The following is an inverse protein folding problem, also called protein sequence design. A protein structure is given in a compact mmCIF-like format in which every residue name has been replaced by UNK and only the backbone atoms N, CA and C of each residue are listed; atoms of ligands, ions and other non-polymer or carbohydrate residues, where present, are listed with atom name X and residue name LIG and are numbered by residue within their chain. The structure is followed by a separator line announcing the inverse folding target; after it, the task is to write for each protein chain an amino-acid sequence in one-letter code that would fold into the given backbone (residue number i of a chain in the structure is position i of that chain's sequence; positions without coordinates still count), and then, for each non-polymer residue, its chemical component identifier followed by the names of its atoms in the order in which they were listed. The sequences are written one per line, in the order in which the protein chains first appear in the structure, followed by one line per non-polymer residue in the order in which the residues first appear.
data_IF_239474078830
#
_entry.id   IF_239474078830
#
_cell.length_a   1.000
_cell.length_b   1.000
_cell.length_c   1.000
_cell.angle_alpha   90.00
_cell.angle_beta   90.00
_cell.angle_gamma   90.00
#
_symmetry.space_group_name_H-M   'P 1'
#
loop_
_entity.id
_entity.type
_entity.pdbx_description
1 polymer ?
#
# COMPACT_ATOMS: atom_id res chain seq x y z
N UNK A 1 -22.65 -20.04 -1.66
CA UNK A 1 -23.00 -19.15 -0.76
C UNK A 1 -21.77 -17.86 -1.20
N UNK A 2 -21.76 -17.07 -1.95
CA UNK A 2 -21.05 -15.72 -1.73
C UNK A 2 -19.37 -15.98 -1.52
N UNK A 3 -19.72 -15.90 -3.58
CA UNK A 3 -17.99 -15.29 -3.98
C UNK A 3 -18.71 -13.96 -3.93
N UNK A 4 -17.43 -13.05 -3.04
CA UNK A 4 -17.48 -11.71 -3.15
C UNK A 4 -15.80 -11.41 -4.03
N UNK A 5 -15.69 -11.20 -5.11
CA UNK A 5 -14.98 -10.49 -6.07
C UNK A 5 -14.24 -9.54 -4.89
N UNK A 6 -12.98 -10.15 -3.84
CA UNK A 6 -12.11 -8.56 -2.48
C UNK A 6 -11.44 -8.21 -3.29
N UNK A 7 -11.91 -6.90 -4.40
CA UNK A 7 -11.65 -5.65 -4.19
C UNK A 7 -10.26 -5.16 -3.07
N UNK A 8 -8.99 -5.11 -2.92
CA UNK A 8 -8.26 -4.91 -1.74
C UNK A 8 -8.38 -3.58 -1.76
N UNK A 9 -9.16 -3.48 -1.09
CA UNK A 9 -9.01 -1.63 -0.48
C UNK A 9 -8.28 -1.20 0.26
N UNK A 10 -7.25 -0.31 -0.24
CA UNK A 10 -6.53 0.50 0.18
C UNK A 10 -6.98 1.73 0.63
N UNK A 11 -6.41 2.19 2.01
CA UNK A 11 -6.58 2.86 2.72
C UNK A 11 -5.30 3.96 2.85
N UNK A 12 -5.28 4.94 2.54
CA UNK A 12 -4.57 6.05 2.64
C UNK A 12 -4.98 7.12 3.99
N UNK A 13 -3.74 6.38 5.09
CA UNK A 13 -3.88 7.24 5.96
C UNK A 13 -2.75 8.03 7.17
N UNK A 14 -3.06 9.59 6.77
CA UNK A 14 -1.81 10.59 7.05
C UNK A 14 -1.99 10.85 8.42
N UNK A 15 -1.03 11.42 8.81
CA UNK A 15 -0.62 11.49 10.14
C UNK A 15 0.13 12.58 10.58
N UNK A 16 -0.37 13.88 11.27
CA UNK A 16 -0.29 14.98 11.04
C UNK A 16 -0.23 15.36 12.59
N UNK A 17 -0.15 16.77 13.05
CA UNK A 17 0.16 17.21 14.58
C UNK A 17 1.56 17.86 14.49
N UNK A 18 1.62 18.65 15.92
CA UNK A 18 2.92 19.03 16.30
C UNK A 18 4.31 18.35 16.44
N UNK A 19 5.61 18.90 16.32
CA UNK A 19 6.48 18.85 16.40
C UNK A 19 6.77 17.80 18.01
N UNK A 20 7.43 16.69 17.90
CA UNK A 20 7.74 16.09 19.26
C UNK A 20 6.61 15.54 19.68
N UNK A 21 5.38 15.56 18.63
CA UNK A 21 3.74 14.90 19.64
C UNK A 21 3.99 13.57 19.10
N UNK A 22 4.82 13.42 18.77
CA UNK A 22 5.38 11.35 18.59
C UNK A 22 4.54 10.70 17.54
N UNK A 23 4.28 11.05 16.87
CA UNK A 23 3.78 11.04 15.23
C UNK A 23 4.72 9.28 14.71
N UNK A 24 5.93 9.76 14.43
CA UNK A 24 7.01 9.02 14.20
C UNK A 24 7.25 7.75 15.10
N UNK A 25 6.60 7.76 16.13
CA UNK A 25 7.34 7.04 17.27
C UNK A 25 5.69 6.03 17.19
N UNK A 26 4.20 6.89 17.01
CA UNK A 26 3.39 5.99 17.12
C UNK A 26 2.97 5.31 15.86
N UNK A 27 3.52 5.77 14.61
CA UNK A 27 3.97 4.69 13.29
C UNK A 27 5.07 3.50 13.25
N UNK A 28 6.26 3.79 13.96
CA UNK A 28 7.04 2.55 13.66
C UNK A 28 6.63 1.89 14.76
N UNK A 29 5.97 2.00 16.33
CA UNK A 29 5.12 1.30 17.09
C UNK A 29 4.31 0.07 16.36
N UNK A 30 3.37 0.87 15.86
CA UNK A 30 2.40 -0.13 14.83
C UNK A 30 3.16 -0.84 13.70
N UNK A 31 4.17 -0.46 12.98
CA UNK A 31 4.69 -1.19 12.10
C UNK A 31 5.84 -2.32 12.56
N UNK A 32 6.67 -2.12 13.46
CA UNK A 32 7.88 -2.66 13.62
C UNK A 32 7.63 -3.30 15.12
N UNK A 33 6.53 -3.07 15.55
CA UNK A 33 6.93 -2.84 17.55
C UNK A 33 7.90 -2.73 18.12
N UNK A 34 8.58 -1.71 17.92
CA UNK A 34 9.52 -1.08 18.81
C UNK A 34 8.97 0.31 19.15
N UNK A 35 10.09 0.65 19.93
CA UNK A 35 10.20 2.38 20.79
C UNK A 35 11.32 2.72 20.61
N UNK A 36 11.67 4.07 20.05
CA UNK A 36 12.93 4.37 20.43
C UNK A 36 13.54 5.65 21.03
N UNK A 37 13.48 5.48 22.47
CA UNK A 37 13.84 6.63 23.28
C UNK A 37 14.34 7.91 22.75
N UNK A 38 15.24 8.07 22.16
CA UNK A 38 15.81 9.25 21.04
C UNK A 38 15.26 9.54 19.85
N UNK A 39 14.30 9.86 19.25
CA UNK A 39 13.71 10.13 17.88
C UNK A 39 14.44 11.88 17.90
N UNK A 40 15.23 11.66 16.39
CA UNK A 40 15.75 13.00 16.06
C UNK A 40 14.37 13.34 15.41
N UNK A 41 14.13 15.19 15.43
CA UNK A 41 13.21 15.55 13.99
C UNK A 41 12.90 14.53 12.86
N UNK A 42 11.58 14.61 12.75
CA UNK A 42 11.61 13.78 11.03
C UNK A 42 11.85 15.10 10.30
N UNK A 43 12.63 14.81 9.54
CA UNK A 43 12.84 15.61 8.29
C UNK A 43 12.54 14.98 6.60
N UNK A 44 11.22 15.43 6.25
CA UNK A 44 9.88 15.01 5.02
C UNK A 44 9.09 14.15 5.97
N UNK A 45 8.58 12.95 4.63
CA UNK A 45 7.72 12.57 5.39
C UNK A 45 8.07 11.16 5.36
N UNK A 46 7.54 10.18 5.68
CA UNK A 46 7.83 8.33 5.81
C UNK A 46 6.37 7.59 5.23
N UNK A 47 6.70 6.53 5.00
CA UNK A 47 5.35 6.20 4.60
C UNK A 47 5.44 4.47 5.01
N UNK A 48 4.42 3.87 5.24
CA UNK A 48 4.61 2.31 4.98
C UNK A 48 3.34 1.97 5.06
N UNK A 49 3.17 0.62 4.52
CA UNK A 49 2.11 -0.19 3.61
C UNK A 49 1.98 -0.98 4.79
N UNK A 50 0.70 -1.94 5.68
CA UNK A 50 0.30 -2.73 6.81
C UNK A 50 -0.80 -3.44 5.82
N UNK A 51 -0.73 -4.60 5.74
CA UNK A 51 -2.15 -5.37 5.91
C UNK A 51 -3.28 -5.97 7.37
N UNK A 52 -4.16 -5.36 6.84
CA UNK A 52 -5.23 -4.79 8.21
C UNK A 52 -6.38 -6.73 7.95
N UNK A 53 -6.59 -7.56 8.62
CA UNK A 53 -7.71 -8.22 8.75
C UNK A 53 -8.40 -8.11 9.89
N UNK A 54 -9.37 -7.37 9.96
CA UNK A 54 -10.63 -6.97 11.03
C UNK A 54 -11.92 -7.36 10.63
N UNK A 55 -12.46 -7.84 11.88
CA UNK A 55 -14.04 -8.74 11.45
C UNK A 55 -14.18 -9.28 10.24
N UNK A 56 -13.28 -10.11 9.69
CA UNK A 56 -13.17 -10.87 8.73
C UNK A 56 -12.94 -10.12 7.60
N UNK A 57 -12.88 -8.78 7.38
CA UNK A 57 -12.83 -8.21 5.97
C UNK A 57 -11.00 -7.67 5.98
N UNK A 58 -10.30 -7.74 4.86
CA UNK A 58 -9.30 -7.14 4.75
C UNK A 58 -9.14 -6.22 4.05
N UNK A 59 -8.03 -5.01 4.05
CA UNK A 59 -7.70 -4.27 3.56
C UNK A 59 -6.02 -3.65 4.09
N UNK A 60 -5.51 -2.92 3.17
CA UNK A 60 -4.12 -2.15 2.75
C UNK A 60 -4.49 -0.80 3.94
N UNK A 61 -3.61 -0.88 4.68
CA UNK A 61 -2.83 0.34 5.47
C UNK A 61 -1.82 1.52 4.57
N UNK A 62 -2.16 2.27 3.95
CA UNK A 62 -0.88 3.41 3.56
C UNK A 62 -0.41 4.14 4.57
N UNK A 63 0.26 4.09 5.13
CA UNK A 63 0.46 5.19 6.72
C UNK A 63 1.48 6.24 6.18
N UNK A 64 1.32 7.21 6.35
CA UNK A 64 1.91 8.36 5.81
C UNK A 64 2.40 9.51 6.87
N UNK A 65 3.15 9.26 7.80
CA UNK A 65 3.65 10.15 8.63
C UNK A 65 4.79 11.62 8.03
N UNK A 66 4.33 12.61 8.59
CA UNK A 66 4.69 13.93 8.62
C UNK A 66 5.43 14.44 9.32
N UNK A 67 6.45 15.34 9.10
CA UNK A 67 7.00 16.24 9.86
C UNK A 67 6.54 17.05 10.08
N UNK A 68 6.37 17.46 11.69
CA UNK A 68 5.54 18.54 12.13
C UNK A 68 6.03 19.55 12.61
N UNK A 69 7.21 20.18 11.30
CA UNK A 69 8.01 21.48 12.00
C UNK A 69 7.43 21.96 9.99
N UNK A 70 6.84 23.43 10.93
CA UNK A 70 6.10 24.62 9.96
C UNK A 70 6.95 24.93 9.45
N UNK A 71 8.42 24.97 8.80
CA UNK A 71 9.15 25.51 7.47
C UNK A 71 8.61 24.94 6.37
N UNK A 72 8.12 23.96 6.76
CA UNK A 72 8.04 23.10 5.41
C UNK A 72 6.24 23.08 4.61
N UNK A 73 5.37 23.69 5.32
CA UNK A 73 3.80 24.30 5.17
C UNK A 73 3.92 23.65 3.87
N UNK A 74 4.29 24.33 2.64
CA UNK A 74 3.89 23.55 0.77
C UNK A 74 4.16 22.89 0.53
N UNK A 75 5.16 21.89 1.33
CA UNK A 75 5.03 19.86 0.84
C UNK A 75 4.12 19.24 1.05
N UNK A 76 3.53 19.67 2.57
CA UNK A 76 2.76 18.78 3.40
C UNK A 76 1.66 19.10 2.62
N UNK A 77 1.13 20.06 1.92
CA UNK A 77 -0.43 20.21 1.04
C UNK A 77 -0.90 19.17 -0.21
N UNK A 78 0.54 18.57 -0.48
CA UNK A 78 0.96 17.84 -1.44
C UNK A 78 0.85 16.43 -0.96
N UNK A 79 0.84 16.15 -0.10
CA UNK A 79 -0.06 14.59 1.07
C UNK A 79 -1.57 14.60 1.25
N UNK A 80 -2.16 15.58 1.22
CA UNK A 80 -3.43 15.27 1.76
C UNK A 80 -4.43 15.00 0.59
N UNK A 81 -3.63 15.40 -0.75
CA UNK A 81 -4.49 14.63 -2.02
C UNK A 81 -4.21 13.32 -2.03
N UNK A 82 -5.67 12.74 -2.12
CA UNK A 82 -6.10 11.11 -2.13
C UNK A 82 -5.86 10.54 -0.86
N UNK A 83 -5.77 11.07 0.06
CA UNK A 83 -5.87 10.66 1.91
C UNK A 83 -7.21 10.39 1.78
N UNK A 84 -7.24 9.13 2.37
CA UNK A 84 -9.04 8.89 2.94
C UNK A 84 -8.86 8.84 4.43
N UNK A 85 -7.90 9.03 5.06
CA UNK A 85 -8.11 9.30 6.12
C UNK A 85 -6.55 10.34 6.77
N UNK A 86 -7.25 10.94 7.97
CA UNK A 86 -6.26 11.89 9.07
C UNK A 86 -6.46 11.23 10.36
N UNK A 87 -5.12 11.03 10.79
CA UNK A 87 -4.25 10.89 12.27
C UNK A 87 -4.27 12.35 12.69
N UNK A 88 -4.77 13.08 13.40
CA UNK A 88 -4.72 14.25 14.09
C UNK A 88 -3.75 13.78 15.18
N UNK A 89 -2.53 13.85 15.82
CA UNK A 89 -1.76 13.92 17.02
C UNK A 89 -1.27 15.12 17.74
N UNK A 90 -1.34 15.02 19.35
CA UNK A 90 -1.45 16.01 20.27
C UNK A 90 -0.43 15.10 21.46
N UNK A 91 0.32 15.59 22.06
CA UNK A 91 0.66 15.15 23.73
C UNK A 91 -0.04 15.87 25.20
N UNK A 92 -0.42 14.64 25.00
CA UNK A 92 -1.22 15.08 26.85
C UNK A 92 -0.35 15.39 27.61
N UNK A 93 0.48 15.82 27.74
CA UNK A 93 1.77 16.40 28.34
C UNK A 93 1.57 18.41 28.13
N UNK A 94 1.56 18.25 26.58
CA UNK A 94 1.88 19.53 26.44
C UNK A 94 0.69 20.54 26.09
N UNK A 95 -0.24 21.21 26.64
CA UNK A 95 -0.49 21.98 26.43
C UNK A 95 -1.15 22.80 24.99
N UNK A 96 0.12 23.26 24.80
CA UNK A 96 0.54 24.00 23.00
C UNK A 96 0.26 23.14 22.06
N UNK A 97 0.79 21.81 22.09
CA UNK A 97 0.30 21.00 20.86
C UNK A 97 -1.23 20.51 20.93
N UNK A 98 -2.25 20.73 22.38
CA UNK A 98 -3.02 20.78 21.81
C UNK A 98 -3.37 22.06 21.60
N UNK A 99 -3.64 22.89 21.55
CA UNK A 99 -3.81 24.24 21.16
C UNK A 99 -4.17 24.13 19.51
N UNK A 100 -2.84 23.38 18.89
CA UNK A 100 -2.54 23.56 17.55
C UNK A 100 -3.61 22.39 17.17
N UNK A 101 -4.13 21.54 17.76
CA UNK A 101 -5.06 20.49 17.26
C UNK A 101 -6.37 21.17 16.36
N UNK A 102 -6.33 22.18 16.78
CA UNK A 102 -7.62 23.24 15.92
C UNK A 102 -6.98 23.67 14.41
N UNK A 103 -6.05 24.20 14.64
CA UNK A 103 -4.94 24.68 13.38
C UNK A 103 -4.64 23.14 12.23
N UNK A 104 -4.54 22.13 12.93
CA UNK A 104 -4.21 20.67 12.08
C UNK A 104 -5.76 20.19 11.50
N UNK A 105 -7.21 20.37 12.03
CA UNK A 105 -8.45 20.29 11.88
C UNK A 105 -8.54 21.04 10.43
N UNK A 106 -8.65 22.14 10.66
CA UNK A 106 -8.69 23.56 9.80
C UNK A 106 -8.28 23.28 8.35
N UNK A 107 -6.72 22.72 8.49
CA UNK A 107 -5.70 22.19 7.45
C UNK A 107 -6.03 21.03 6.67
N UNK A 108 -6.88 20.19 7.45
CA UNK A 108 -7.15 18.87 7.00
C UNK A 108 -8.29 19.21 6.12
N UNK A 109 -9.43 20.15 6.91
CA UNK A 109 -10.32 20.38 6.22
C UNK A 109 -10.11 21.30 4.85
N UNK A 110 -9.02 22.00 4.80
CA UNK A 110 -8.83 22.72 3.72
C UNK A 110 -7.95 22.05 2.26
N UNK A 111 -7.41 20.89 3.22
CA UNK A 111 -6.86 20.02 1.64
C UNK A 111 -7.11 18.73 1.67
N UNK A 112 -7.79 18.23 2.66
CA UNK A 112 -7.95 16.88 2.26
C UNK A 112 -9.31 16.56 1.12
N UNK A 113 -9.52 15.42 0.86
CA UNK A 113 -11.05 15.00 -0.06
C UNK A 113 -11.98 15.33 1.45
N UNK A 114 -13.15 15.97 1.15
CA UNK A 114 -14.52 15.75 1.70
C UNK A 114 -14.68 14.88 2.62
N UNK A 115 -15.22 13.20 1.72
CA UNK A 115 -15.46 12.35 2.82
C UNK A 115 -14.21 11.27 2.93
N UNK A 116 -13.53 11.86 3.82
CA UNK A 116 -12.14 11.58 5.04
C UNK A 116 -12.80 11.18 6.24
N UNK A 117 -11.95 9.92 6.59
CA UNK A 117 -12.51 9.59 8.67
C UNK A 117 -11.33 10.71 9.30
N UNK A 118 -11.82 10.93 10.28
CA UNK A 118 -10.75 11.67 11.21
C UNK A 118 -10.44 10.79 12.34
N UNK A 119 -9.34 11.02 12.88
CA UNK A 119 -8.97 10.29 14.08
C UNK A 119 -8.36 11.17 14.95
N UNK A 120 -8.66 12.19 16.04
CA UNK A 120 -8.01 12.84 17.17
C UNK A 120 -7.01 11.57 18.05
N UNK A 121 -6.14 12.02 18.33
CA UNK A 121 -4.71 11.08 19.05
C UNK A 121 -4.03 11.64 20.07
N UNK A 122 -4.63 11.53 21.60
CA UNK A 122 -3.29 11.89 22.57
C UNK A 122 -2.54 11.27 23.09
N UNK A 123 -1.15 11.35 22.56
CA UNK A 123 0.03 10.66 22.91
C UNK A 123 0.04 10.74 24.06
N UNK A 124 1.12 9.58 24.50
CA UNK A 124 2.06 9.54 26.10
C UNK A 124 1.38 9.55 27.01
N UNK A 125 0.61 8.52 26.60
CA UNK A 125 -0.62 7.87 27.85
C UNK A 125 0.29 7.12 28.99
N UNK A 126 1.32 6.86 28.62
CA UNK A 126 2.46 6.69 29.87
C UNK A 126 2.86 7.44 30.76
N UNK A 127 2.69 8.43 30.65
CA UNK A 127 3.27 10.07 31.52
C UNK A 127 1.93 10.51 32.12
N UNK A 128 0.79 9.72 32.49
CA UNK A 128 -0.16 10.22 33.44
C UNK A 128 0.06 11.20 34.43
N UNK A 129 1.15 10.99 34.95
CA UNK A 129 1.57 11.85 36.41
C UNK A 129 1.41 13.71 35.43
N UNK A 130 1.90 13.62 34.66
CA UNK A 130 2.61 14.42 34.19
C UNK A 130 1.66 15.12 32.66
N UNK A 131 0.07 14.89 33.14
CA UNK A 131 -1.03 14.77 31.97
C UNK A 131 -1.07 16.26 32.52
N UNK A 132 -1.75 17.57 31.24
CA UNK A 132 -2.14 18.58 31.51
C UNK A 132 -2.90 18.72 30.78
N UNK A 133 -3.71 17.80 29.92
CA UNK A 133 -4.98 17.57 29.15
C UNK A 133 -5.37 16.35 29.74
N UNK A 134 -6.83 16.97 30.42
CA UNK A 134 -7.58 15.43 30.49
C UNK A 134 -8.52 15.03 29.18
N UNK A 135 -8.72 13.80 29.45
CA UNK A 135 -9.16 12.98 28.73
C UNK A 135 -10.84 13.70 27.62
N UNK A 136 -11.81 14.03 29.00
CA UNK A 136 -12.66 14.53 28.24
C UNK A 136 -12.22 16.20 27.65
N UNK A 137 -11.36 16.58 27.86
CA UNK A 137 -11.38 17.92 26.56
C UNK A 137 -10.83 17.51 25.58
N UNK A 138 -9.63 16.44 25.37
CA UNK A 138 -9.58 15.60 23.95
C UNK A 138 -10.49 15.19 23.27
N UNK A 139 -12.01 14.53 24.21
CA UNK A 139 -12.82 13.92 23.64
C UNK A 139 -14.00 15.43 22.88
N UNK A 140 -14.06 16.05 24.13
CA UNK A 140 -15.04 17.23 23.70
C UNK A 140 -14.73 18.10 21.85
N UNK A 141 -13.06 18.11 22.26
CA UNK A 141 -12.56 18.92 20.79
C UNK A 141 -12.74 18.31 19.31
N UNK A 142 -12.63 17.07 19.77
CA UNK A 142 -12.70 15.85 18.71
C UNK A 142 -14.10 15.89 18.31
N UNK A 143 -15.43 15.69 19.76
CA UNK A 143 -16.72 15.95 19.11
C UNK A 143 -17.20 16.98 18.44
N UNK A 144 -16.42 17.82 18.57
CA UNK A 144 -16.73 19.44 17.60
C UNK A 144 -16.11 19.54 16.35
N UNK A 145 -15.56 18.75 16.07
CA UNK A 145 -14.89 18.41 14.12
C UNK A 145 -15.33 16.96 14.13
N UNK A 146 -16.18 16.43 14.67
CA UNK A 146 -17.23 15.14 14.06
C UNK A 146 -15.99 14.07 13.65
N UNK A 147 -14.65 14.14 14.58
CA UNK A 147 -13.59 13.25 14.55
C UNK A 147 -13.93 12.44 15.81
N UNK A 148 -13.23 10.78 15.59
CA UNK A 148 -12.79 9.94 17.13
C UNK A 148 -12.36 10.69 17.54
N UNK A 149 -12.08 10.11 18.61
CA UNK A 149 -10.88 10.06 19.91
C UNK A 149 -10.67 9.04 20.16
N UNK A 150 -9.04 8.96 20.41
CA UNK A 150 -8.90 7.72 21.54
C UNK A 150 -7.57 8.24 21.81
N UNK A 151 -6.64 7.85 23.38
CA UNK A 151 -5.52 7.85 24.04
C UNK A 151 -4.59 6.68 23.87
N UNK A 152 -3.31 7.03 23.17
CA UNK A 152 -2.62 6.03 23.00
C UNK A 152 -1.17 6.40 23.67
N UNK A 153 -0.08 5.34 23.95
CA UNK A 153 1.41 5.22 23.90
C UNK A 153 2.18 4.36 23.01
N UNK A 154 2.91 5.38 22.57
CA UNK A 154 4.08 4.88 21.41
C UNK A 154 4.64 3.88 22.21
N UNK A 155 5.47 4.64 23.56
CA UNK A 155 6.14 3.77 24.59
C UNK A 155 5.99 1.88 24.91
N UNK A 156 4.83 2.07 25.17
CA UNK A 156 4.29 1.12 25.61
C UNK A 156 3.28 0.09 24.79
N UNK A 157 3.11 0.54 24.04
CA UNK A 157 2.31 0.43 22.62
C UNK A 157 0.63 0.10 22.83
N UNK A 158 -0.26 0.72 24.40
CA UNK A 158 -1.18 0.94 24.35
C UNK A 158 -2.14 1.75 23.21
N UNK A 159 -2.73 0.77 22.91
CA UNK A 159 -4.19 1.46 21.80
C UNK A 159 -3.32 1.73 20.32
N UNK A 160 -2.72 1.78 20.36
CA UNK A 160 -1.78 1.83 19.21
C UNK A 160 -2.71 1.36 17.71
N UNK A 161 -2.62 -0.42 17.69
CA UNK A 161 -3.04 -1.11 16.67
C UNK A 161 -4.44 -0.63 16.90
N UNK A 162 -5.07 -0.30 18.18
CA UNK A 162 -6.80 -0.10 17.85
C UNK A 162 -6.78 1.69 17.08
N UNK A 163 -5.97 2.35 17.32
CA UNK A 163 -6.73 3.96 16.63
C UNK A 163 -6.22 3.37 15.17
N UNK A 164 -4.89 2.84 14.33
CA UNK A 164 -5.04 2.80 12.85
C UNK A 164 -6.11 1.61 12.74
N UNK A 165 -6.83 0.54 13.03
CA UNK A 165 -7.52 -0.35 12.59
C UNK A 165 -8.95 0.28 12.74
N UNK A 166 -8.87 0.65 13.84
CA UNK A 166 -10.41 1.33 14.26
C UNK A 166 -10.44 2.47 13.09
N UNK A 167 -9.58 3.65 12.53
CA UNK A 167 -9.53 4.58 11.85
C UNK A 167 -9.61 4.01 10.27
N UNK A 168 -9.07 2.92 9.95
CA UNK A 168 -9.10 2.24 8.56
C UNK A 168 -10.20 1.56 8.59
N UNK A 169 -10.56 0.81 9.68
CA UNK A 169 -12.01 0.11 9.31
C UNK A 169 -13.45 1.19 9.45
N UNK A 170 -12.94 2.43 9.73
CA UNK A 170 -14.01 3.21 9.67
C UNK A 170 -14.37 3.57 8.36
N UNK A 171 -13.23 3.77 7.71
CA UNK A 171 -12.69 4.75 6.12
C UNK A 171 -13.66 3.31 5.37
N UNK A 172 -12.92 2.32 5.49
CA UNK A 172 -13.36 1.13 4.64
C UNK A 172 -14.89 0.87 4.59
N UNK A 173 -15.25 1.20 5.82
CA UNK A 173 -17.09 1.11 5.41
C UNK A 173 -17.71 1.77 4.84
N UNK A 174 -17.48 3.64 4.94
CA UNK A 174 -17.69 4.08 4.28
C UNK A 174 -17.72 3.82 2.48
N UNK A 175 -16.41 3.71 1.98
CA UNK A 175 -15.50 2.89 0.86
C UNK A 175 -16.98 1.99 0.22
N UNK A 176 -16.34 0.95 1.08
CA UNK A 176 -17.88 -0.11 0.78
C UNK A 176 -18.90 0.38 0.79
N UNK A 177 -19.84 1.16 1.47
CA UNK A 177 -21.29 1.19 1.84
C UNK A 177 -21.41 2.47 0.24
N UNK A 178 -20.40 2.96 -0.08
CA UNK A 178 -20.85 4.17 -1.31
C UNK A 178 -20.77 2.82 -2.44
N UNK A 179 -20.08 1.63 -2.72
CA UNK A 179 -19.74 0.62 -3.60
C UNK A 179 -21.23 -0.24 -3.57
N UNK A 180 -21.72 -0.41 -2.25
CA UNK A 180 -23.22 -1.14 -2.21
C UNK A 180 -24.82 -0.12 -2.49
N UNK A 181 -24.31 0.88 -2.61
CA UNK A 181 -25.61 1.75 -2.83
C UNK A 181 -25.63 2.42 -4.93
N UNK A 182 -24.44 1.53 -5.50
CA UNK A 182 -24.41 1.95 -6.56
C UNK A 182 -25.03 0.73 -6.91
N UNK A 183 -24.76 -0.69 -6.34
CA UNK A 183 -25.74 -2.12 -6.68
C UNK A 183 -26.82 -2.03 -5.89
N UNK A 184 -27.25 -1.29 -5.22
CA UNK A 184 -28.52 -1.32 -4.96
C UNK A 184 -29.99 -1.59 -5.82
N UNK A 185 -29.97 -1.55 -7.43
CA UNK A 185 -30.65 -1.51 -7.96
C UNK A 185 -30.70 -2.81 -8.61
N UNK A 186 -30.36 -4.41 -8.41
CA UNK A 186 -30.67 -5.52 -8.43
C UNK A 186 -31.09 -6.38 -7.16
N UNK A 187 -32.01 -6.10 -6.74
CA UNK A 187 -32.50 -7.87 -6.44
C UNK A 187 -32.27 -8.46 -5.00
N UNK A 188 -32.92 -8.48 -3.96
CA UNK A 188 -33.15 -9.09 -3.18
C UNK A 188 -33.62 -10.34 -3.39
N UNK A 189 -33.29 -11.73 -2.39
CA UNK A 189 -33.91 -12.55 -1.66
C UNK A 189 -33.04 -13.48 -0.94
N UNK A 190 -33.64 -14.15 -0.07
CA UNK A 190 -33.52 -14.43 1.34
C UNK A 190 -33.30 -16.12 1.75
N UNK A 191 -32.45 -16.68 3.04
CA UNK A 191 -32.67 -17.96 3.88
C UNK A 191 -32.17 -18.78 4.02
N UNK A 192 -31.94 -18.97 5.34
CA UNK A 192 -31.19 -20.27 6.53
C UNK A 192 -30.30 -21.27 5.97
N UNK A 193 -29.86 -21.58 6.71
CA UNK A 193 -28.67 -22.69 7.23
C UNK A 193 -28.45 -24.27 6.83
N UNK A 194 -27.96 -25.14 6.99
CA UNK A 194 -27.88 -26.38 7.59
C UNK A 194 -26.59 -26.74 7.38
N UNK A 195 -25.91 -27.13 9.12
CA UNK A 195 -25.23 -28.49 8.54
C UNK A 195 -25.78 -30.25 9.33
N UNK A 196 -25.57 -31.28 8.50
CA UNK A 196 -25.24 -32.41 9.33
C UNK A 196 -24.10 -33.42 8.56
N UNK A 197 -23.28 -33.84 8.77
CA UNK A 197 -22.60 -34.93 8.65
C UNK A 197 -23.19 -36.11 8.13
N UNK A 198 -22.43 -36.65 7.33
CA UNK A 198 -22.60 -38.23 7.70
C UNK A 198 -21.80 -39.15 6.48
N UNK A 199 -21.08 -39.90 6.58
CA UNK A 199 -20.70 -41.17 5.38
C UNK A 199 -20.45 -42.03 5.66
N UNK A 200 -21.29 -42.99 5.29
CA UNK A 200 -21.38 -44.35 5.49
C UNK A 200 -20.88 -44.95 4.03
N UNK A 201 -20.19 -46.01 4.62
CA UNK A 201 -19.45 -46.79 3.10
C UNK A 201 -18.89 -46.90 2.15
N UNK A 202 -17.13 -46.72 2.70
CA UNK A 202 -16.14 -47.24 1.90
C UNK A 202 -15.25 -48.37 2.58
N UNK A 203 -15.09 -49.26 2.84
CA UNK A 203 -13.81 -49.77 3.60
C UNK A 203 -12.52 -50.09 2.42
N UNK A 204 -11.54 -49.52 3.36
CA UNK A 204 -10.18 -49.11 2.95
C UNK A 204 -9.75 -47.45 2.56
N UNK A 205 -9.49 -46.94 3.91
CA UNK A 205 -8.87 -45.35 4.13
C UNK A 205 -7.05 -46.09 4.09
N UNK A 206 -6.44 -44.90 3.18
CA UNK A 206 -6.74 -43.15 2.65
C UNK A 206 -6.13 -43.04 1.77
N UNK A 207 -6.73 -42.84 0.56
CA UNK A 207 -6.28 -41.88 -0.66
C UNK A 207 -6.61 -40.96 -0.34
N UNK A 208 -6.51 -40.17 0.51
CA UNK A 208 -6.75 -38.55 0.93
C UNK A 208 -5.65 -37.69 1.99
N UNK A 209 -4.69 -37.41 1.27
CA UNK A 209 -3.83 -36.92 1.99
C UNK A 209 -2.59 -36.11 1.17
N UNK A 210 -2.86 -35.80 0.15
CA UNK A 210 -1.81 -34.84 -0.87
C UNK A 210 -2.43 -33.75 -1.03
N UNK A 211 -1.45 -32.64 -1.48
CA UNK A 211 -2.03 -31.29 -2.11
C UNK A 211 -1.33 -31.03 -3.70
N UNK A 212 -1.76 -32.35 -4.06
CA UNK A 212 -1.19 -32.94 -5.75
C UNK A 212 -2.89 -32.80 -6.22
N UNK A 213 -3.68 -33.25 -5.75
CA UNK A 213 -4.93 -33.90 -6.29
C UNK A 213 -6.02 -32.15 -6.54
N UNK A 214 -6.69 -32.73 -7.64
CA UNK A 214 -7.51 -32.36 -8.49
C UNK A 214 -9.40 -31.86 -7.48
N UNK A 215 -9.11 -30.71 -7.34
CA UNK A 215 -10.33 -30.27 -6.16
C UNK A 215 -11.65 -30.97 -6.75
N UNK A 216 -11.71 -31.34 -8.10
CA UNK A 216 -13.06 -31.93 -8.30
C UNK A 216 -13.13 -32.99 -8.84
N UNK A 217 -12.13 -33.88 -9.59
CA UNK A 217 -12.17 -35.16 -9.90
C UNK A 217 -10.98 -36.31 -8.76
N UNK A 218 -10.27 -35.66 -7.89
CA UNK A 218 -9.09 -35.75 -6.95
C UNK A 218 -7.95 -36.93 -7.93
N UNK A 219 -7.81 -36.58 -9.27
CA UNK A 219 -6.83 -37.04 -10.07
C UNK A 219 -5.62 -36.08 -9.51
N UNK A 220 -4.44 -37.30 -9.59
CA UNK A 220 -3.08 -36.51 -9.86
C UNK A 220 -2.83 -35.95 -10.63
N UNK A 221 -2.88 -34.40 -9.62
CA UNK A 221 -2.47 -33.38 -11.58
C UNK A 221 -0.73 -33.07 -11.18
N UNK A 222 -0.32 -32.97 -12.59
CA UNK A 222 1.10 -32.65 -12.63
C UNK A 222 1.41 -31.28 -11.75
N UNK A 223 2.46 -30.75 -11.52
CA UNK A 223 2.90 -29.80 -10.68
C UNK A 223 2.98 -28.46 -11.75
N UNK A 224 1.93 -27.18 -11.19
CA UNK A 224 1.73 -25.76 -12.24
C UNK A 224 0.53 -25.94 -13.26
N UNK A 225 -0.69 -27.20 -13.12
CA UNK A 225 -1.09 -27.10 -14.70
C UNK A 225 -2.35 -26.38 -14.47
N UNK A 226 -2.41 -25.47 -15.02
CA UNK A 226 -3.95 -24.26 -15.03
C UNK A 226 -5.21 -25.38 -15.12
N UNK A 227 -5.06 -26.82 -16.18
CA UNK A 227 -6.42 -27.55 -16.41
C UNK A 227 -5.99 -28.74 -15.89
N UNK A 228 -7.17 -29.35 -15.27
CA UNK A 228 -6.97 -30.89 -14.94
C UNK A 228 -6.94 -31.93 -16.32
N UNK A 229 -5.98 -32.00 -16.10
CA UNK A 229 -5.92 -33.36 -17.17
C UNK A 229 -7.15 -34.34 -17.67
N UNK A 230 -7.87 -34.72 -16.23
CA UNK A 230 -9.04 -35.44 -16.51
C UNK A 230 -10.63 -35.33 -16.46
N UNK A 231 -10.56 -33.66 -15.87
CA UNK A 231 -11.97 -33.40 -16.09
C UNK A 231 -11.66 -32.29 -16.37
N UNK A 232 -10.99 -31.57 -17.19
CA UNK A 232 -10.72 -30.09 -17.65
C UNK A 232 -10.90 -29.05 -16.67
N UNK A 233 -11.35 -29.16 -15.88
CA UNK A 233 -11.71 -28.12 -14.78
C UNK A 233 -10.51 -27.25 -14.24
N UNK A 234 -10.51 -25.77 -14.05
CA UNK A 234 -10.01 -24.53 -13.81
C UNK A 234 -9.02 -25.14 -12.43
N UNK A 235 -7.58 -25.25 -12.26
CA UNK A 235 -7.32 -25.36 -11.07
C UNK A 235 -7.11 -24.53 -10.41
N UNK A 236 -6.21 -24.38 -9.32
CA UNK A 236 -6.43 -23.73 -8.07
C UNK A 236 -5.18 -22.50 -8.78
N UNK A 237 -4.79 -21.05 -8.11
CA UNK A 237 -4.30 -20.10 -8.55
C UNK A 237 -3.09 -20.20 -8.82
N UNK A 238 -1.61 -19.33 -9.29
CA UNK A 238 -0.76 -19.30 -9.13
C UNK A 238 0.08 -19.79 -8.18
N UNK A 239 0.70 -20.85 -7.82
CA UNK A 239 1.82 -20.28 -6.16
C UNK A 239 3.23 -19.93 -6.66
N UNK A 240 3.39 -19.64 -8.04
CA UNK A 240 4.90 -19.32 -8.34
C UNK A 240 5.04 -17.55 -8.34
N UNK A 241 6.59 -17.20 -8.46
CA UNK A 241 6.39 -15.50 -8.53
C UNK A 241 6.35 -15.38 -10.05
N UNK A 242 6.13 -13.80 -10.21
CA UNK A 242 5.79 -13.18 -10.73
C UNK A 242 6.62 -13.44 -12.20
N UNK A 243 7.89 -13.78 -12.68
CA UNK A 243 8.57 -14.08 -13.31
C UNK A 243 7.99 -15.56 -14.40
N UNK A 244 8.20 -16.69 -12.97
CA UNK A 244 7.41 -17.36 -13.78
C UNK A 244 6.51 -17.76 -13.82
N UNK A 245 5.48 -17.02 -13.52
CA UNK A 245 3.85 -16.67 -14.21
C UNK A 245 4.13 -17.01 -15.80
N UNK A 246 4.97 -15.80 -16.30
CA UNK A 246 5.21 -15.68 -18.00
C UNK A 246 6.09 -16.59 -18.68
N UNK A 247 6.73 -17.43 -18.09
CA UNK A 247 8.18 -18.13 -18.37
C UNK A 247 9.21 -17.27 -18.43
N UNK A 248 9.78 -16.02 -17.69
CA UNK A 248 10.87 -15.10 -17.91
C UNK A 248 11.75 -15.80 -16.86
N UNK A 249 12.57 -15.19 -17.89
CA UNK A 249 14.22 -15.31 -16.45
C UNK A 249 13.89 -13.78 -15.69
N UNK A 250 14.48 -14.09 -14.04
CA UNK A 250 14.42 -13.16 -13.15
C UNK A 250 15.32 -12.20 -13.46
N UNK A 251 15.66 -11.46 -14.26
CA UNK A 251 16.57 -10.44 -14.31
C UNK A 251 15.41 -9.18 -14.50
N UNK A 252 16.45 -7.97 -14.95
CA UNK A 252 15.86 -6.36 -14.53
C UNK A 252 15.68 -6.01 -16.20
N UNK A 253 16.25 -6.90 -17.38
CA UNK A 253 16.29 -6.51 -18.56
C UNK A 253 15.84 -7.55 -19.09
N UNK A 254 14.40 -7.71 -18.88
CA UNK A 254 13.49 -8.44 -19.69
C UNK A 254 12.76 -8.21 -21.21
N UNK A 255 12.64 -9.29 -21.55
CA UNK A 255 11.59 -8.88 -23.19
C UNK A 255 10.31 -8.53 -23.01
N UNK A 256 9.76 -7.21 -23.20
CA UNK A 256 8.95 -6.24 -22.86
C UNK A 256 7.88 -7.03 -23.87
N UNK A 257 7.77 -7.38 -24.74
CA UNK A 257 7.03 -8.05 -26.25
C UNK A 257 6.87 -9.49 -26.10
N UNK A 258 7.52 -10.10 -25.36
CA UNK A 258 7.17 -11.64 -25.02
C UNK A 258 6.75 -11.58 -23.48
N UNK A 259 6.94 -10.70 -22.09
CA UNK A 259 5.56 -10.18 -21.72
C UNK A 259 4.45 -10.00 -22.02
N UNK A 260 4.58 -9.09 -23.21
CA UNK A 260 3.17 -8.26 -23.22
C UNK A 260 2.24 -9.99 -24.20
N UNK A 261 2.55 -10.86 -25.15
CA UNK A 261 2.58 -11.75 -25.78
C UNK A 261 2.08 -12.93 -24.72
N UNK A 262 2.96 -12.87 -23.45
CA UNK A 262 2.06 -14.22 -22.44
C UNK A 262 1.12 -13.17 -21.85
N UNK A 263 1.36 -12.27 -21.21
CA UNK A 263 -0.19 -11.82 -20.91
C UNK A 263 -1.53 -11.94 -21.90
N UNK A 264 -1.20 -11.07 -22.76
CA UNK A 264 -2.68 -11.94 -23.39
C UNK A 264 -2.57 -13.11 -23.65
N UNK A 265 -2.24 -14.02 -23.75
CA UNK A 265 -1.84 -15.83 -24.23
C UNK A 265 -2.66 -15.85 -23.10
N UNK A 266 -2.42 -15.78 -21.38
CA UNK A 266 -2.63 -16.23 -19.85
C UNK A 266 -4.74 -15.72 -20.14
N UNK A 267 -4.14 -14.10 -20.07
CA UNK A 267 -5.97 -13.65 -20.49
C UNK A 267 -7.07 -14.21 -21.29
N UNK A 268 -6.11 -14.79 -22.44
CA UNK A 268 -7.44 -15.22 -23.33
C UNK A 268 -8.01 -16.58 -22.69
N UNK A 269 -6.87 -17.42 -22.01
CA UNK A 269 -7.22 -18.70 -21.38
C UNK A 269 -8.33 -18.28 -19.76
N UNK A 270 -8.05 -17.34 -19.20
CA UNK A 270 -8.31 -17.41 -18.09
C UNK A 270 -8.79 -15.96 -17.45
N UNK A 271 -9.64 -14.79 -18.09
CA UNK A 271 -10.12 -14.25 -18.43
C UNK A 271 -11.80 -14.74 -17.98
N UNK A 272 -12.11 -13.59 -16.68
CA UNK A 272 -13.81 -13.61 -15.72
C UNK A 272 -14.53 -14.61 -16.49
N UNK A 273 -14.83 -13.68 -17.52
CA UNK A 273 -16.13 -13.65 -19.13
C UNK A 273 -15.95 -14.79 -19.22
N UNK A 274 -14.87 -16.06 -19.51
CA UNK A 274 -15.11 -17.27 -20.18
C UNK A 274 -15.63 -18.31 -18.91
N UNK A 275 -15.54 -17.41 -17.84
CA UNK A 275 -16.15 -18.47 -16.30
C UNK A 275 -17.37 -18.25 -16.20
N UNK A 276 -18.00 -17.21 -16.66
CA UNK A 276 -19.45 -16.47 -16.27
C UNK A 276 -20.43 -18.36 -15.91
N UNK A 277 -20.15 -18.66 -17.11
CA UNK A 277 -21.53 -19.96 -17.12
C UNK A 277 -21.01 -21.45 -16.29
N UNK A 278 -19.84 -21.17 -15.77
CA UNK A 278 -18.88 -22.56 -15.15
C UNK A 278 -19.49 -22.61 -13.98
N UNK A 279 -18.92 -23.38 -13.00
CA UNK A 279 -19.29 -23.60 -11.55
C UNK A 279 -18.38 -22.64 -10.96
N UNK A 280 -19.30 -22.13 -9.52
CA UNK A 280 -19.11 -20.90 -8.59
C UNK A 280 -17.04 -21.17 -8.29
N UNK A 281 -16.37 -22.23 -7.96
CA UNK A 281 -15.59 -22.46 -8.12
C UNK A 281 -14.21 -22.18 -8.80
N UNK A 282 -14.80 -22.67 -10.57
CA UNK A 282 -14.19 -22.42 -11.64
C UNK A 282 -14.04 -20.59 -11.80
N UNK A 283 -15.49 -19.84 -11.51
CA UNK A 283 -15.12 -18.30 -11.65
C UNK A 283 -14.45 -17.65 -9.97
N UNK A 284 -14.53 -18.28 -9.17
CA UNK A 284 -13.44 -17.94 -8.22
C UNK A 284 -11.83 -17.94 -8.65
N UNK A 285 -11.34 -19.68 -9.05
CA UNK A 285 -10.17 -19.42 -9.21
C UNK A 285 -9.77 -18.83 -11.04
N UNK A 286 -10.90 -18.27 -11.79
CA UNK A 286 -10.48 -17.78 -12.75
C UNK A 286 -10.36 -16.06 -12.41
N UNK A 287 -10.80 -15.47 -11.05
CA UNK A 287 -11.19 -14.32 -11.11
C UNK A 287 -9.35 -14.09 -10.15
N UNK A 288 -9.13 -15.08 -9.36
CA UNK A 288 -7.83 -14.82 -8.98
C UNK A 288 -6.68 -15.19 -9.52
N UNK A 289 -6.71 -16.22 -10.94
CA UNK A 289 -5.29 -16.04 -11.49
C UNK A 289 -6.02 -14.78 -12.54
N UNK A 290 -6.45 -14.28 -13.16
CA UNK A 290 -6.68 -12.95 -13.73
C UNK A 290 -6.14 -12.18 -13.19
N UNK A 291 -6.57 -11.74 -11.32
CA UNK A 291 -5.66 -10.76 -10.55
C UNK A 291 -4.26 -11.13 -10.76
N UNK A 292 -3.73 -12.18 -10.56
CA UNK A 292 -2.38 -12.59 -10.24
C UNK A 292 -1.98 -12.03 -11.59
N UNK A 293 -2.13 -12.59 -12.91
CA UNK A 293 -1.88 -12.04 -13.86
C UNK A 293 -1.52 -10.40 -14.17
N UNK A 294 -2.54 -9.46 -13.97
CA UNK A 294 -2.73 -8.16 -13.67
C UNK A 294 -1.89 -7.68 -13.26
N UNK A 295 -1.15 -8.11 -11.85
CA UNK A 295 -0.56 -7.74 -10.63
C UNK A 295 0.99 -7.92 -11.25
N UNK A 296 1.28 -9.08 -11.53
CA UNK A 296 2.40 -9.76 -12.30
C UNK A 296 2.89 -8.64 -13.06
N UNK A 297 1.85 -8.95 -14.57
CA UNK A 297 2.22 -7.75 -15.86
C UNK A 297 2.69 -6.41 -15.66
N UNK A 298 1.70 -6.11 -14.60
CA UNK A 298 1.77 -4.93 -14.29
C UNK A 298 3.37 -4.00 -13.16
N UNK A 299 3.46 -5.09 -12.50
CA UNK A 299 4.82 -5.05 -11.38
C UNK A 299 6.18 -5.12 -12.71
N UNK A 300 6.02 -6.30 -13.54
CA UNK A 300 7.25 -6.33 -14.18
C UNK A 300 6.90 -5.67 -15.88
N UNK A 301 6.12 -5.08 -16.06
CA UNK A 301 6.07 -3.90 -17.33
C UNK A 301 6.54 -2.73 -17.04
N UNK A 302 6.60 -2.33 -15.52
CA UNK A 302 7.47 -1.15 -14.82
C UNK A 302 8.93 -1.17 -14.75
N UNK A 303 9.83 -1.14 -15.02
CA UNK A 303 11.13 -0.85 -14.89
C UNK A 303 11.48 -0.83 -12.71
N UNK A 304 11.03 0.31 -12.50
CA UNK A 304 11.44 0.48 -10.82
C UNK A 304 10.59 -1.01 -10.21
N UNK A 305 9.06 -0.74 -10.56
CA UNK A 305 9.02 -2.21 -9.72
C UNK A 305 9.56 -3.17 -9.76
N UNK A 306 9.69 -3.53 -11.20
CA UNK A 306 10.67 -4.78 -11.23
C UNK A 306 11.93 -5.00 -10.60
N UNK A 307 12.84 -4.09 -10.94
CA UNK A 307 13.81 -3.97 -10.01
C UNK A 307 13.40 -3.98 -8.83
N UNK A 308 12.28 -3.99 -7.82
CA UNK A 308 11.92 -3.90 -6.50
C UNK A 308 11.71 -5.24 -5.73
N UNK A 309 10.58 -5.66 -7.15
CA UNK A 309 10.37 -6.88 -6.65
C UNK A 309 11.26 -7.86 -7.22
N UNK A 310 12.43 -8.03 -7.82
CA UNK A 310 13.48 -8.59 -8.28
C UNK A 310 14.79 -8.43 -6.94
N UNK A 311 14.90 -7.49 -6.13
CA UNK A 311 15.77 -7.36 -4.65
C UNK A 311 14.52 -8.09 -3.64
N UNK A 312 13.50 -7.37 -3.52
CA UNK A 312 12.63 -8.90 -2.90
C UNK A 312 12.47 -10.30 -2.97
N UNK A 313 12.66 -10.69 -4.39
CA UNK A 313 13.03 -12.32 -4.45
C UNK A 313 14.87 -12.70 -4.02
N UNK A 314 15.32 -12.03 -4.40
CA UNK A 314 16.76 -11.93 -3.79
C UNK A 314 17.33 -11.99 -2.14
N UNK A 315 15.97 -12.03 -1.21
CA UNK A 315 15.81 -11.51 0.50
C UNK A 315 16.26 -10.50 0.70
N UNK A 316 16.22 -9.19 0.01
CA UNK A 316 16.45 -8.00 0.06
C UNK A 316 15.38 -7.15 0.27
N UNK A 317 14.67 -6.89 1.32
CA UNK A 317 13.86 -6.35 1.51
C UNK A 317 14.07 -4.01 1.16
N UNK A 318 13.48 -4.43 0.24
CA UNK A 318 13.37 -2.34 0.20
C UNK A 318 12.39 -1.94 0.72
N UNK A 319 13.51 -1.44 2.16
CA UNK A 319 12.65 -0.62 2.90
C UNK A 319 13.28 1.20 1.92
N UNK A 320 11.92 1.69 1.82
CA UNK A 320 12.63 2.95 1.39
C UNK A 320 13.63 3.87 2.25
N UNK A 321 13.52 3.32 3.97
CA UNK A 321 13.55 4.49 5.13
C UNK A 321 15.12 3.98 5.51
N UNK A 322 15.46 2.93 5.24
CA UNK A 322 16.87 2.73 5.91
C UNK A 322 18.05 2.60 5.07
N UNK A 323 17.87 3.13 3.80
CA UNK A 323 19.42 4.16 3.12
C UNK A 323 18.92 6.07 3.08
N UNK A 324 18.53 6.48 3.81
CA UNK A 324 18.95 7.71 3.61
C UNK A 324 20.25 8.63 3.38
N UNK A 325 20.26 8.17 2.26
CA UNK A 325 21.50 9.04 1.84
C UNK A 325 21.36 10.43 1.40
N UNK A 326 22.12 11.29 2.12
CA UNK A 326 21.94 13.06 2.34
C UNK A 326 22.35 13.79 1.64
N UNK A 327 23.40 13.04 0.63
CA UNK A 327 23.59 13.62 -0.45
C UNK A 327 22.52 13.37 -1.38
N UNK A 328 21.86 12.47 -1.82
CA UNK A 328 21.31 12.34 -2.77
C UNK A 328 19.80 13.17 -2.58
N UNK A 329 19.74 13.49 -1.03
CA UNK A 329 18.28 14.04 -0.47
C UNK A 329 18.58 15.92 -1.10
N UNK A 330 20.13 15.83 -0.57
CA UNK A 330 20.24 17.62 -0.93
C UNK A 330 20.36 17.93 -2.71
N UNK A 331 21.02 17.25 -3.59
CA UNK A 331 20.57 16.74 -4.62
C UNK A 331 19.42 17.34 -5.41
N UNK A 332 18.27 16.36 -4.43
CA UNK A 332 16.93 16.35 -4.69
C UNK A 332 16.20 17.62 -4.60
N UNK A 333 16.63 18.57 -3.51
CA UNK A 333 16.53 19.43 -3.06
C UNK A 333 16.74 20.94 -4.26
N UNK A 334 17.76 20.68 -4.30
CA UNK A 334 18.66 21.80 -5.30
C UNK A 334 17.92 21.82 -6.87
N UNK A 335 17.82 20.44 -6.92
CA UNK A 335 17.13 20.41 -8.42
C UNK A 335 15.30 21.01 -8.70
N UNK A 336 15.11 20.19 -6.92
CA UNK A 336 13.56 21.32 -7.00
C UNK A 336 13.35 22.54 -7.20
N UNK A 337 14.49 23.44 -6.66
CA UNK A 337 14.54 24.47 -6.32
C UNK A 337 14.86 25.22 -7.66
N UNK A 338 15.74 24.67 -8.43
CA UNK A 338 15.88 24.69 -9.64
C UNK A 338 14.04 25.10 -10.56
N UNK A 339 13.63 24.11 -10.66
CA UNK A 339 12.50 23.42 -11.13
C UNK A 339 11.57 25.03 -11.05
N UNK A 340 11.29 25.31 -9.70
CA UNK A 340 10.33 26.03 -9.09
C UNK A 340 10.63 27.50 -9.75
N UNK A 341 11.70 27.93 -9.65
CA UNK A 341 12.45 29.66 -9.48
C UNK A 341 12.18 29.29 -11.48
N UNK A 342 12.48 28.45 -12.28
CA UNK A 342 12.87 28.42 -13.82
C UNK A 342 10.97 29.19 -14.22
N UNK A 343 10.98 29.93 -15.13
CA UNK A 343 10.07 30.52 -16.05
C UNK A 343 9.99 30.36 -17.31
N UNK A 344 11.14 30.23 -17.88
CA UNK A 344 11.34 30.20 -19.71
C UNK A 344 10.90 27.98 -19.45
N UNK A 345 9.75 27.90 -21.06
CA UNK A 345 9.55 26.62 -21.29
C UNK A 345 10.79 25.78 -22.11
N UNK A 346 11.74 26.60 -22.27
CA UNK A 346 12.83 25.96 -23.39
C UNK A 346 14.28 25.32 -22.22
N UNK A 347 13.83 25.95 -21.22
CA UNK A 347 14.67 26.05 -19.56
C UNK A 347 14.08 24.66 -19.30
N UNK A 348 12.80 24.60 -18.88
CA UNK A 348 12.30 23.32 -18.35
C UNK A 348 12.70 22.03 -19.76
N UNK A 349 12.51 22.15 -21.07
CA UNK A 349 12.54 21.15 -21.76
C UNK A 349 14.32 20.54 -21.29
N UNK A 350 15.06 21.72 -21.53
CA UNK A 350 17.00 21.15 -21.14
C UNK A 350 16.77 20.54 -20.41
N UNK A 351 16.30 20.82 -18.92
CA UNK A 351 16.24 19.89 -17.86
C UNK A 351 15.50 19.23 -18.09
N UNK A 352 14.45 18.64 -18.70
CA UNK A 352 14.06 17.49 -18.96
C UNK A 352 14.69 15.80 -19.64
N UNK A 353 15.61 16.82 -20.70
CA UNK A 353 16.43 15.90 -21.62
C UNK A 353 17.54 15.59 -20.60
N UNK A 354 18.34 16.26 -20.03
CA UNK A 354 19.20 16.26 -19.13
C UNK A 354 18.68 14.84 -17.72
N UNK A 355 17.47 15.35 -17.35
CA UNK A 355 16.97 13.85 -16.63
C UNK A 355 16.79 13.10 -16.66
N UNK A 356 16.58 13.00 -18.32
CA UNK A 356 15.95 11.37 -19.28
C UNK A 356 17.53 11.45 -19.51
N UNK A 357 18.48 11.61 -19.57
CA UNK A 357 19.48 11.26 -19.93
C UNK A 357 20.07 10.33 -18.76
N UNK A 358 19.96 10.91 -17.56
CA UNK A 358 20.58 10.35 -16.12
C UNK A 358 19.46 8.95 -15.75
N UNK A 359 18.41 9.06 -16.18
CA UNK A 359 17.31 8.31 -15.91
C UNK A 359 18.10 6.82 -16.70
N UNK A 360 18.39 6.96 -18.15
CA UNK A 360 19.05 6.00 -18.68
C UNK A 360 20.56 5.86 -17.95
N UNK A 361 21.24 6.47 -17.34
CA UNK A 361 22.59 5.83 -17.12
C UNK A 361 22.38 5.53 -15.52
N UNK A 362 20.84 5.54 -14.68
CA UNK A 362 21.28 5.11 -13.60
C UNK A 362 20.33 3.38 -13.84
N UNK A 363 19.19 3.41 -15.31
CA UNK A 363 18.63 2.00 -15.57
C UNK A 363 20.27 0.90 -15.90
N UNK A 364 21.30 1.86 -16.72
CA UNK A 364 22.00 0.63 -17.04
C UNK A 364 22.93 0.15 -15.92
N UNK A 365 22.98 1.14 -14.76
CA UNK A 365 23.98 0.81 -13.39
C UNK A 365 23.03 -0.41 -12.65
N UNK A 366 21.85 -0.11 -12.70
CA UNK A 366 20.90 -0.75 -11.92
C UNK A 366 21.05 -2.44 -12.69
N UNK A 367 21.30 -2.67 -13.90
CA UNK A 367 21.56 -3.35 -14.87
C UNK A 367 22.51 -4.64 -14.31
N UNK A 368 23.99 -3.35 -14.20
CA UNK A 368 24.75 -3.84 -13.90
C UNK A 368 25.07 -4.57 -12.12
N UNK A 369 24.51 -3.50 -11.53
CA UNK A 369 24.56 -4.25 -9.92
C UNK A 369 24.01 -5.50 -10.05
N UNK A 370 22.83 -5.76 -10.89
CA UNK A 370 21.60 -6.83 -10.48
C UNK A 370 23.01 -8.53 -11.08
N UNK A 371 23.74 -7.92 -12.24
CA UNK A 371 24.71 -8.81 -12.88
C UNK A 371 25.82 -8.82 -11.98
N UNK A 372 25.88 -8.21 -11.19
CA UNK A 372 27.08 -8.51 -10.55
C UNK A 372 26.95 -9.14 -8.86
N UNK A 373 25.51 -8.85 -8.45
CA UNK A 373 24.87 -9.53 -7.50
C UNK A 373 25.10 -8.04 -6.39
N UNK A 374 25.45 -6.73 -6.20
CA UNK A 374 25.55 -5.51 -5.39
C UNK A 374 24.23 -4.87 -5.50
N UNK A 375 23.49 -5.42 -4.39
CA UNK A 375 22.20 -5.59 -3.98
C UNK A 375 22.08 -4.08 -3.64
N UNK A 376 23.05 -3.68 -2.88
CA UNK A 376 23.33 -2.24 -1.82
C UNK A 376 23.38 -1.33 -2.87
N UNK A 377 24.22 -1.55 -3.64
CA UNK A 377 24.16 -0.36 -5.20
C UNK A 377 23.08 -0.60 -5.55
N UNK A 378 22.53 -1.38 -5.95
CA UNK A 378 21.15 -1.58 -6.63
C UNK A 378 19.56 -1.32 -5.39
N UNK A 379 19.84 -1.00 -4.38
CA UNK A 379 18.95 -0.32 -3.60
C UNK A 379 19.16 1.39 -3.47
N UNK A 380 20.29 1.61 -3.95
CA UNK A 380 20.50 2.94 -3.66
C UNK A 380 20.26 3.52 -4.79
N UNK A 381 20.36 3.00 -6.25
CA UNK A 381 19.98 3.34 -7.32
C UNK A 381 18.36 2.98 -8.01
N UNK A 382 17.65 2.25 -6.99
CA UNK A 382 16.34 2.18 -7.48
C UNK A 382 15.45 3.56 -6.92
N UNK A 383 16.50 3.79 -5.43
CA UNK A 383 15.57 5.30 -5.13
C UNK A 383 15.80 6.52 -5.54
N UNK A 384 17.45 6.39 -6.64
CA UNK A 384 17.65 7.38 -7.21
C UNK A 384 16.83 7.02 -8.55
N UNK A 385 16.51 6.73 -9.11
CA UNK A 385 15.83 6.26 -10.05
C UNK A 385 13.97 6.81 -9.88
N UNK A 386 13.62 6.23 -8.76
CA UNK A 386 12.22 6.38 -8.27
C UNK A 386 12.21 8.11 -8.06
N UNK A 387 13.01 8.67 -7.62
CA UNK A 387 12.90 10.54 -7.42
C UNK A 387 13.19 10.63 -9.09
N UNK A 388 13.94 10.60 -10.06
CA UNK A 388 14.29 11.39 -11.22
C UNK A 388 13.26 10.54 -11.87
N UNK A 389 12.42 9.28 -12.45
CA UNK A 389 11.18 9.69 -12.47
C UNK A 389 9.68 10.53 -11.74
N UNK A 390 9.68 10.81 -10.64
CA UNK A 390 9.12 11.88 -10.04
C UNK A 390 9.30 13.14 -10.49
N UNK A 391 10.71 13.62 -10.65
CA UNK A 391 11.23 14.75 -11.22
C UNK A 391 10.55 15.01 -12.75
N UNK A 392 10.96 13.66 -13.58
CA UNK A 392 10.03 13.76 -14.85
C UNK A 392 8.72 14.18 -15.33
N UNK A 393 7.97 13.53 -13.88
CA UNK A 393 6.53 14.17 -13.96
C UNK A 393 6.51 15.18 -13.61
N UNK A 394 6.95 15.86 -12.75
CA UNK A 394 6.70 17.33 -12.26
C UNK A 394 7.17 18.14 -13.24
N UNK A 395 7.95 18.31 -14.04
CA UNK A 395 8.39 18.84 -14.85
C UNK A 395 7.79 18.52 -16.44
N UNK A 396 7.34 17.76 -16.61
CA UNK A 396 6.35 17.56 -17.78
C UNK A 396 5.15 18.04 -17.19
N UNK A 397 4.26 18.39 -16.09
CA UNK A 397 3.44 18.74 -15.86
C UNK A 397 3.09 20.23 -16.00
N UNK A 398 4.93 20.86 -15.32
CA UNK A 398 4.90 22.20 -15.66
C UNK A 398 5.09 22.68 -16.74
N UNK A 399 5.48 22.21 -18.14
CA UNK A 399 5.67 21.89 -19.51
C UNK A 399 4.25 22.48 -19.72
N UNK A 400 3.41 20.98 -19.28
CA UNK A 400 2.11 21.39 -20.18
C UNK A 400 0.78 22.60 -19.23
N UNK A 401 1.05 23.35 -18.38
CA UNK A 401 0.69 24.14 -17.38
C UNK A 401 0.89 25.82 -17.74
N UNK A 402 2.11 26.16 -18.51
CA UNK A 402 2.28 27.10 -19.48
C UNK A 402 2.04 27.03 -20.57
#
# INVERSE_FOLDING_TARGET
MNNNSVSTFIIKQLIIGDSMTGKSSIMIRYCDNKFIDSVEATVGVDFRYVSVQKNGRHFGLQIWDTAGQEQFRTIINSYYRGSHAIMIVYDITNEKSFEQVVYWFNEAETYAPKEISKLLVGNKKDQEKHRVITYQQGKDLADSYNSGFIEVSAKTGENIKEAFELLGFEQFNKLSNENLNQKEQEIHFQIKFLDPNKCEDCPTKPCCESDNCCWNCKYRKDHNTLFCQKCYKLQEPFKQDHFEIFGLEKKIDIDLKQLEDKYEELQKMLHPDKFFSKSSQEQEYSSEHSSRINQAYYILKNFNLRARYLLHLNGFNFDEYTEKDPALLMEIMEKREEIENMTSQEELKKIKDENSLEIKKVEQNLIQNFNQKNFNQAKKNIIRLQYLTKLDKDISTKITLK
#
